data_IF_242129799025
#
_entry.id   IF_242129799025
#
_cell.length_a   1.000
_cell.length_b   1.000
_cell.length_c   1.000
_cell.angle_alpha   90.00
_cell.angle_beta   90.00
_cell.angle_gamma   90.00
#
_symmetry.space_group_name_H-M   'P 1'
#
loop_
_entity.id
_entity.type
_entity.pdbx_description
1 polymer ?
#
# COMPACT_ATOMS: atom_id res chain seq x y z
N UNK A 1 25.25 6.59 36.36
CA UNK A 1 26.45 7.41 37.06
C UNK A 1 26.86 6.33 37.95
N UNK A 2 27.85 4.96 37.96
CA UNK A 2 28.50 4.25 38.89
C UNK A 2 29.70 5.23 39.75
N UNK A 3 29.03 5.45 41.04
CA UNK A 3 29.88 6.19 41.97
C UNK A 3 30.14 4.94 43.55
N UNK A 4 31.82 4.43 43.60
CA UNK A 4 31.91 3.16 43.56
C UNK A 4 31.33 1.98 42.99
N UNK A 5 31.46 0.65 44.05
CA UNK A 5 30.87 -0.52 44.13
C UNK A 5 28.95 -0.78 43.39
N UNK A 6 28.37 0.23 43.42
CA UNK A 6 27.03 0.75 43.45
C UNK A 6 26.23 1.33 42.75
N UNK A 7 25.41 0.52 41.89
CA UNK A 7 24.59 1.41 40.93
C UNK A 7 23.76 1.60 41.70
N UNK A 8 23.21 3.56 41.60
CA UNK A 8 22.68 4.17 42.97
C UNK A 8 20.79 4.29 42.49
N UNK A 9 21.10 4.62 41.21
CA UNK A 9 20.03 5.18 40.38
C UNK A 9 20.35 4.62 38.88
N UNK A 10 19.84 3.80 38.26
CA UNK A 10 19.64 3.35 36.56
C UNK A 10 17.92 3.57 36.67
N UNK A 11 18.19 4.45 35.16
CA UNK A 11 16.88 4.70 34.69
C UNK A 11 17.28 4.19 33.23
N UNK A 12 16.59 2.59 32.81
CA UNK A 12 16.80 2.38 31.69
C UNK A 12 15.57 2.78 29.96
N UNK A 13 15.52 3.97 29.38
CA UNK A 13 14.98 4.16 28.85
C UNK A 13 15.07 3.42 27.52
N UNK A 14 14.18 2.80 27.03
CA UNK A 14 14.38 2.10 25.47
C UNK A 14 14.37 2.95 24.46
N UNK A 15 14.61 3.66 23.58
CA UNK A 15 14.68 4.12 22.25
C UNK A 15 14.24 3.17 21.22
N UNK A 16 12.68 3.60 20.89
CA UNK A 16 12.37 2.90 20.16
C UNK A 16 12.34 3.47 18.90
N UNK A 17 13.07 2.59 18.24
CA UNK A 17 13.46 2.97 16.76
C UNK A 17 12.02 2.40 15.31
N UNK A 18 11.80 3.16 14.99
CA UNK A 18 10.97 2.70 13.43
C UNK A 18 11.31 1.30 13.16
N UNK A 19 10.57 0.65 12.65
CA UNK A 19 10.73 -0.77 12.13
C UNK A 19 10.27 -0.57 10.64
N UNK A 20 10.48 -1.45 10.09
CA UNK A 20 10.33 -1.72 8.56
C UNK A 20 10.26 -3.08 8.18
N UNK A 21 8.88 -3.34 7.62
CA UNK A 21 9.10 -5.13 6.43
C UNK A 21 8.49 -4.61 5.05
N UNK A 22 9.50 -5.06 4.05
CA UNK A 22 9.62 -5.37 2.79
C UNK A 22 8.69 -6.88 2.50
N UNK A 23 8.57 -6.76 0.68
CA UNK A 23 8.18 -7.75 0.00
C UNK A 23 8.59 -7.93 -0.87
N UNK A 24 9.20 -8.64 -1.79
CA UNK A 24 9.23 -8.32 -3.38
C UNK A 24 8.46 -9.58 -4.00
N UNK A 25 7.57 -9.76 -4.63
CA UNK A 25 6.96 -10.57 -5.04
C UNK A 25 7.02 -10.83 -6.63
N UNK A 26 7.21 -11.94 -7.27
CA UNK A 26 6.62 -12.34 -8.81
C UNK A 26 5.39 -12.51 -9.15
N UNK A 27 4.98 -11.50 -9.71
CA UNK A 27 2.90 -11.37 -10.06
C UNK A 27 2.87 -12.13 -10.72
N UNK A 28 3.43 -12.68 -11.59
CA UNK A 28 3.56 -13.68 -12.53
C UNK A 28 2.80 -15.13 -12.11
N UNK A 29 3.43 -15.29 -10.97
CA UNK A 29 3.42 -16.85 -10.20
C UNK A 29 3.33 -17.00 -8.63
N UNK A 30 3.15 -15.88 -8.33
CA UNK A 30 2.99 -15.49 -7.21
C UNK A 30 4.00 -15.73 -5.76
N UNK A 31 5.07 -16.34 -6.51
CA UNK A 31 6.47 -16.52 -5.96
C UNK A 31 6.97 -15.18 -5.06
N UNK A 32 6.93 -14.84 -3.51
CA UNK A 32 7.31 -14.39 -2.63
C UNK A 32 9.02 -14.59 -2.79
N UNK A 33 9.68 -13.68 -3.91
CA UNK A 33 11.16 -13.66 -4.18
C UNK A 33 12.38 -12.89 -2.74
N UNK A 34 11.65 -11.96 -2.28
CA UNK A 34 12.37 -11.58 -1.38
C UNK A 34 11.39 -10.90 -0.05
N UNK A 35 11.88 -11.14 0.88
CA UNK A 35 10.74 -11.09 2.65
C UNK A 35 12.20 -10.62 4.01
N UNK A 36 11.41 -9.21 4.12
CA UNK A 36 11.80 -9.09 5.33
C UNK A 36 11.05 -8.13 6.94
N UNK A 37 11.08 -8.76 7.70
CA UNK A 37 9.97 -8.42 8.87
C UNK A 37 10.26 -7.41 9.74
N UNK A 38 11.50 -6.72 9.54
CA UNK A 38 11.62 -6.14 10.57
C UNK A 38 13.32 -5.40 10.36
N UNK A 39 13.80 -4.10 11.00
CA UNK A 39 15.03 -3.63 10.79
C UNK A 39 16.28 -4.08 11.92
N UNK A 40 16.89 -4.06 11.64
CA UNK A 40 18.36 -4.40 11.95
C UNK A 40 18.74 -6.08 12.23
N UNK A 41 19.64 -6.50 13.14
CA UNK A 41 19.92 -8.00 13.60
C UNK A 41 18.81 -8.63 13.89
N UNK A 42 19.17 -9.78 13.52
CA UNK A 42 18.05 -11.03 14.07
C UNK A 42 18.57 -11.75 15.51
N UNK A 43 17.99 -11.26 16.81
CA UNK A 43 19.08 -11.82 17.84
C UNK A 43 18.33 -13.23 18.34
N UNK A 44 17.12 -13.91 18.00
CA UNK A 44 16.66 -14.82 17.93
C UNK A 44 15.76 -15.37 16.70
N UNK A 45 15.56 -17.00 17.36
CA UNK A 45 14.75 -17.76 16.43
C UNK A 45 12.79 -17.51 16.56
N UNK A 46 11.96 -17.15 15.42
CA UNK A 46 11.26 -17.05 15.75
C UNK A 46 10.52 -15.48 16.19
N UNK A 47 11.73 -14.74 15.62
CA UNK A 47 11.28 -13.41 15.99
C UNK A 47 10.21 -12.72 15.35
N UNK A 48 9.24 -11.74 15.47
CA UNK A 48 8.33 -11.15 14.74
C UNK A 48 8.72 -10.90 13.42
N UNK A 49 7.95 -11.40 12.31
CA UNK A 49 7.69 -10.56 11.04
C UNK A 49 7.11 -9.87 10.35
N UNK A 50 7.20 -8.42 10.61
CA UNK A 50 6.05 -7.50 10.50
C UNK A 50 5.24 -7.60 9.27
N UNK A 51 6.36 -8.26 7.65
CA UNK A 51 5.41 -8.15 6.96
C UNK A 51 4.37 -9.63 6.66
N UNK A 52 4.52 -10.64 7.59
CA UNK A 52 3.04 -11.16 7.43
C UNK A 52 2.37 -11.26 8.58
N UNK A 53 2.78 -11.02 9.54
CA UNK A 53 1.92 -10.53 11.32
C UNK A 53 1.56 -9.17 11.59
N UNK A 54 1.78 -8.45 11.47
CA UNK A 54 1.44 -7.39 11.85
C UNK A 54 0.67 -6.68 10.19
N UNK A 55 -0.76 -6.46 11.42
CA UNK A 55 -1.75 -5.89 10.59
C UNK A 55 -1.60 -4.49 10.85
N UNK A 56 -1.64 -3.21 9.63
CA UNK A 56 -1.28 -1.87 9.74
C UNK A 56 -2.51 -1.32 9.07
N UNK A 57 -3.20 -0.28 9.18
CA UNK A 57 -3.94 0.70 8.51
C UNK A 57 -3.23 0.65 7.01
N UNK A 58 -3.90 0.91 6.08
CA UNK A 58 -2.77 0.97 4.46
C UNK A 58 -2.96 2.50 4.24
N UNK A 59 -3.52 3.36 4.94
CA UNK A 59 -3.66 4.67 4.38
C UNK A 59 -4.21 4.85 2.95
N UNK A 60 -3.69 6.05 1.87
CA UNK A 60 -4.28 6.08 0.66
C UNK A 60 -3.69 5.51 -0.09
N UNK A 61 -3.05 3.96 0.32
CA UNK A 61 -2.58 3.59 -0.70
C UNK A 61 -4.39 2.18 -0.89
N UNK A 62 -4.60 2.43 -0.12
CA UNK A 62 -6.42 1.55 0.00
C UNK A 62 -7.22 1.82 -1.26
N UNK A 63 -6.93 3.31 -1.60
CA UNK A 63 -7.93 3.40 -2.59
C UNK A 63 -7.74 3.34 -4.08
N UNK A 64 -6.62 2.64 -4.47
CA UNK A 64 -6.65 2.20 -5.52
C UNK A 64 -7.24 1.19 -5.34
N UNK A 65 -7.40 0.17 -4.53
CA UNK A 65 -8.02 -1.22 -4.33
C UNK A 65 -9.64 -0.90 -4.07
N UNK A 66 -10.28 -0.10 -3.24
CA UNK A 66 -11.73 0.11 -2.92
C UNK A 66 -12.22 0.92 -3.48
N UNK A 67 -11.70 1.97 -3.74
CA UNK A 67 -12.17 3.35 -4.56
C UNK A 67 -12.32 2.77 -5.96
N UNK A 68 -10.82 3.26 -6.67
CA UNK A 68 -10.69 3.51 -8.56
C UNK A 68 -10.78 1.86 -8.79
N UNK A 69 -10.11 0.81 -8.46
CA UNK A 69 -10.54 -0.40 -9.08
C UNK A 69 -11.90 -0.54 -9.50
N UNK A 70 -12.78 -1.10 -8.33
CA UNK A 70 -14.27 -0.69 -8.73
C UNK A 70 -15.32 0.56 -9.44
N UNK A 71 -14.62 1.75 -9.38
CA UNK A 71 -14.90 2.92 -9.92
C UNK A 71 -15.13 2.76 -11.50
N UNK A 72 -13.78 2.01 -12.09
CA UNK A 72 -13.16 1.38 -13.48
C UNK A 72 -13.89 0.25 -14.00
N UNK A 73 -13.52 -0.78 -13.37
CA UNK A 73 -13.87 -2.20 -13.46
C UNK A 73 -15.11 -1.92 -13.81
N UNK A 74 -16.17 -2.05 -12.85
CA UNK A 74 -17.71 -2.19 -12.51
C UNK A 74 -18.81 -0.93 -12.46
N UNK A 75 -18.73 -0.07 -12.33
CA UNK A 75 -19.06 1.58 -11.71
C UNK A 75 -19.34 2.04 -13.24
N UNK A 76 -18.37 2.23 -14.16
CA UNK A 76 -18.29 2.85 -15.37
C UNK A 76 -17.71 4.06 -15.53
N UNK A 77 -16.41 4.33 -14.71
CA UNK A 77 -15.67 5.53 -14.35
C UNK A 77 -14.68 5.02 -15.57
N UNK A 78 -13.77 6.14 -16.12
CA UNK A 78 -12.68 6.03 -16.65
C UNK A 78 -11.90 7.11 -15.71
N UNK A 79 -10.47 7.37 -15.97
CA UNK A 79 -9.51 7.53 -15.72
C UNK A 79 -9.60 9.51 -15.75
N UNK A 80 -11.04 10.01 -16.87
CA UNK A 80 -10.88 11.05 -17.09
C UNK A 80 -12.39 11.31 -16.28
N UNK A 81 -12.73 10.84 -15.66
CA UNK A 81 -14.06 11.16 -15.02
C UNK A 81 -13.82 12.15 -13.91
N UNK A 82 -14.63 13.13 -13.39
CA UNK A 82 -14.51 14.19 -12.74
C UNK A 82 -14.83 14.72 -11.69
N UNK A 83 -14.11 15.05 -10.37
CA UNK A 83 -14.54 15.22 -8.92
C UNK A 83 -14.61 16.77 -8.60
N UNK A 84 -15.22 17.60 -8.03
CA UNK A 84 -14.93 18.67 -7.59
C UNK A 84 -14.07 18.55 -5.94
N UNK A 85 -12.99 19.08 -6.06
CA UNK A 85 -11.87 19.22 -4.81
C UNK A 85 -12.29 20.59 -3.85
N UNK A 86 -13.17 20.27 -2.99
CA UNK A 86 -13.59 21.33 -2.27
C UNK A 86 -13.80 20.68 -0.79
N UNK A 87 -13.97 21.32 0.06
CA UNK A 87 -14.47 20.59 1.59
C UNK A 87 -15.39 19.80 1.78
N UNK A 88 -15.42 18.81 2.21
CA UNK A 88 -15.70 17.52 2.30
C UNK A 88 -16.27 17.06 3.48
N UNK A 89 -17.36 16.58 3.66
CA UNK A 89 -17.00 15.44 5.47
C UNK A 89 -18.19 14.14 4.49
N UNK A 90 -17.68 13.20 5.26
CA UNK A 90 -18.49 11.82 4.82
C UNK A 90 -19.00 11.41 7.05
N UNK A 91 -20.26 11.26 6.89
CA UNK A 91 -20.90 11.22 7.91
C UNK A 91 -19.86 12.64 9.01
N UNK A 92 -19.38 12.34 9.84
CA UNK A 92 -19.20 13.32 10.60
C UNK A 92 -17.60 13.59 10.56
N UNK A 93 -17.00 12.67 9.86
CA UNK A 93 -15.47 13.35 9.48
C UNK A 93 -14.95 14.15 8.51
N UNK A 94 -14.35 15.05 8.81
CA UNK A 94 -14.01 15.99 7.61
C UNK A 94 -13.06 15.18 6.70
N UNK A 95 -13.26 15.20 5.50
CA UNK A 95 -12.30 14.42 4.80
C UNK A 95 -10.88 15.82 4.17
N UNK A 96 -9.65 15.63 4.65
CA UNK A 96 -8.51 16.29 3.78
C UNK A 96 -7.77 16.15 3.19
N UNK A 97 -7.15 16.77 2.07
CA UNK A 97 -6.25 16.22 1.44
C UNK A 97 -4.45 16.07 2.24
N UNK A 98 -3.78 15.69 1.72
CA UNK A 98 -2.38 15.97 2.69
C UNK A 98 -1.95 16.45 2.82
N UNK A 99 -1.96 18.08 1.65
CA UNK A 99 -1.07 19.60 1.62
C UNK A 99 -2.07 20.33 2.61
N UNK A 100 -3.62 19.75 2.78
CA UNK A 100 -4.66 20.27 2.97
C UNK A 100 -5.35 21.55 2.15
N UNK A 101 -5.26 22.63 2.69
CA UNK A 101 -5.31 23.64 1.58
C UNK A 101 -4.56 24.37 0.97
N UNK A 102 -4.49 24.74 -0.60
CA UNK A 102 -5.76 24.87 -1.31
C UNK A 102 -6.83 23.70 -1.32
N UNK A 103 -8.14 24.17 -1.83
CA UNK A 103 -8.70 23.10 -2.78
C UNK A 103 -8.44 23.01 -4.12
N UNK A 104 -8.00 22.44 -4.78
CA UNK A 104 -7.62 22.51 -6.29
C UNK A 104 -8.86 22.15 -7.21
N UNK A 105 -10.11 22.11 -7.00
CA UNK A 105 -11.88 22.11 -8.13
C UNK A 105 -11.59 21.05 -8.42
N UNK A 106 -12.03 21.40 -10.24
CA UNK A 106 -12.44 20.18 -10.73
C UNK A 106 -10.95 19.37 -10.91
N UNK A 107 -11.04 17.89 -11.02
CA UNK A 107 -9.96 16.98 -10.97
C UNK A 107 -10.34 15.61 -11.47
N UNK A 108 -9.64 14.85 -11.97
CA UNK A 108 -10.22 13.87 -12.71
C UNK A 108 -9.49 12.64 -11.79
N UNK A 109 -9.91 11.00 -11.89
CA UNK A 109 -9.50 10.20 -10.98
C UNK A 109 -7.84 10.13 -11.44
N UNK A 110 -7.12 9.97 -12.62
CA UNK A 110 -6.14 10.61 -12.88
C UNK A 110 -4.97 10.72 -12.00
N UNK A 111 -5.64 12.49 -11.51
CA UNK A 111 -4.91 13.35 -10.97
C UNK A 111 -5.32 13.06 -9.64
N UNK A 112 -6.33 12.09 -8.87
CA UNK A 112 -6.70 11.71 -7.78
C UNK A 112 -5.71 10.65 -7.65
N UNK A 113 -4.87 9.54 -8.28
CA UNK A 113 -4.61 8.99 -8.09
C UNK A 113 -2.79 9.17 -7.47
N UNK A 114 -2.38 10.21 -8.58
CA UNK A 114 -1.15 10.51 -9.18
C UNK A 114 -1.18 11.51 -7.79
N UNK A 115 -1.59 12.38 -7.42
CA UNK A 115 -1.22 13.49 -6.22
C UNK A 115 -1.91 12.37 -4.94
N UNK A 116 -2.56 11.38 -4.88
CA UNK A 116 -3.10 10.91 -3.72
C UNK A 116 -3.84 12.11 -3.12
N UNK A 117 -5.22 12.30 -4.11
CA UNK A 117 -6.06 13.37 -3.40
C UNK A 117 -7.42 12.54 -2.46
N UNK A 118 -7.17 12.72 -1.79
CA UNK A 118 -8.27 11.90 -0.46
C UNK A 118 -9.50 13.01 -0.41
N UNK A 119 -9.92 14.15 -0.82
CA UNK A 119 -11.26 14.44 -0.94
C UNK A 119 -11.88 13.42 -2.36
N UNK A 120 -11.06 13.92 -3.25
CA UNK A 120 -11.82 13.27 -4.95
C UNK A 120 -11.98 11.55 -4.45
N UNK A 121 -11.17 11.05 -4.01
CA UNK A 121 -11.13 9.36 -3.29
C UNK A 121 -12.71 9.57 -2.48
N UNK A 122 -12.82 10.30 -1.79
CA UNK A 122 -14.14 9.81 -1.32
C UNK A 122 -15.57 9.83 -1.57
N UNK A 123 -15.33 10.79 -2.30
CA UNK A 123 -16.28 11.57 -3.44
C UNK A 123 -17.21 10.59 -4.36
N UNK A 124 -15.75 10.24 -4.83
CA UNK A 124 -16.17 8.76 -5.87
C UNK A 124 -16.74 8.14 -5.29
N UNK A 125 -15.57 7.18 -4.06
CA UNK A 125 -16.59 6.20 -2.96
C UNK A 125 -17.99 6.42 -2.79
N UNK A 126 -18.27 7.28 -2.56
CA UNK A 126 -19.55 7.86 -1.88
C UNK A 126 -21.11 7.96 -2.66
N UNK A 127 -20.38 8.38 -3.68
CA UNK A 127 -21.44 9.03 -5.07
C UNK A 127 -21.20 8.02 -6.34
N UNK A 128 -20.27 6.78 -6.66
CA UNK A 128 -20.41 6.04 -7.53
C UNK A 128 -20.53 4.61 -6.53
N UNK A 129 -19.01 3.95 -6.13
CA UNK A 129 -18.97 2.53 -6.08
C UNK A 129 -19.56 1.94 -4.77
N UNK A 130 -19.73 2.79 -3.45
CA UNK A 130 -20.47 2.57 -2.50
C UNK A 130 -19.78 1.47 -1.68
N UNK A 131 -20.36 2.08 -0.34
CA UNK A 131 -19.53 1.18 0.78
C UNK A 131 -19.28 -0.60 0.46
N UNK A 132 -20.43 -1.24 -0.20
CA UNK A 132 -21.16 -2.67 -0.37
C UNK A 132 -19.81 -2.81 -1.31
N UNK A 133 -19.63 -2.14 -2.78
CA UNK A 133 -19.14 -2.52 -3.89
C UNK A 133 -17.56 -2.40 -3.68
N UNK A 134 -16.85 -1.67 -2.73
CA UNK A 134 -15.79 -1.31 -2.28
C UNK A 134 -15.43 -2.49 -0.98
N UNK A 135 -16.04 -3.14 -0.10
CA UNK A 135 -15.83 -4.16 0.15
C UNK A 135 -16.08 -5.12 -0.63
N UNK A 136 -16.63 -5.58 -1.38
CA UNK A 136 -16.84 -6.97 -2.64
C UNK A 136 -15.31 -6.56 -2.68
N UNK A 137 -14.38 -5.52 -3.77
CA UNK A 137 -13.19 -5.28 -4.12
C UNK A 137 -12.27 -5.58 -2.98
N UNK A 138 -12.24 -5.32 -1.55
CA UNK A 138 -11.58 -5.49 -0.87
C UNK A 138 -11.08 -7.17 -0.70
N UNK A 139 -12.12 -8.05 -0.37
CA UNK A 139 -12.32 -9.57 -0.84
C UNK A 139 -11.48 -10.12 -1.83
N UNK A 140 -12.01 -9.73 -2.87
CA UNK A 140 -11.63 -10.22 -3.76
C UNK A 140 -9.77 -9.97 -4.05
N UNK A 141 -9.16 -8.55 -3.92
CA UNK A 141 -7.79 -8.19 -3.89
C UNK A 141 -7.40 -9.47 -1.99
N UNK A 142 -8.31 -10.22 -1.50
CA UNK A 142 -7.55 -10.62 -0.51
C UNK A 142 -6.86 -9.79 0.63
N UNK A 143 -7.99 -8.19 0.75
CA UNK A 143 -7.28 -7.46 1.53
C UNK A 143 -8.16 -7.53 2.81
N UNK A 144 -9.53 -8.37 2.82
CA UNK A 144 -10.11 -8.60 4.20
C UNK A 144 -10.97 -10.21 3.52
N UNK A 145 -11.21 -10.49 5.39
CA UNK A 145 -12.35 -11.75 4.99
C UNK A 145 -13.40 -11.54 5.46
N UNK A 146 -14.46 -11.95 4.60
CA UNK A 146 -16.09 -11.91 4.05
C UNK A 146 -16.38 -12.27 6.02
N UNK A 147 -16.45 -12.35 6.91
CA UNK A 147 -16.36 -12.66 8.04
C UNK A 147 -16.15 -11.61 9.78
N UNK A 148 -14.86 -10.47 9.14
CA UNK A 148 -14.82 -9.74 9.80
C UNK A 148 -15.04 -8.04 9.44
N UNK A 149 -16.08 -8.08 8.83
CA UNK A 149 -16.87 -6.50 8.87
C UNK A 149 -18.04 -5.98 9.62
N UNK A 150 -17.36 -5.16 10.56
CA UNK A 150 -17.97 -4.08 11.64
C UNK A 150 -18.44 -2.90 10.32
N UNK A 151 -19.24 -2.65 10.00
CA UNK A 151 -19.77 -1.60 10.05
C UNK A 151 -19.33 -0.31 8.44
N UNK A 152 -20.25 0.02 7.51
CA UNK A 152 -20.08 0.90 6.34
C UNK A 152 -19.38 2.10 6.82
N UNK A 153 -19.56 2.31 8.02
CA UNK A 153 -19.33 4.43 8.40
C UNK A 153 -17.83 4.65 8.12
N UNK A 154 -16.59 3.90 7.75
CA UNK A 154 -15.52 4.32 7.52
C UNK A 154 -14.54 3.90 6.60
N UNK A 155 -15.09 3.45 5.42
CA UNK A 155 -14.81 3.17 4.34
C UNK A 155 -14.51 4.69 3.34
N UNK A 156 -15.56 5.28 3.97
CA UNK A 156 -15.16 6.81 2.91
C UNK A 156 -14.33 7.98 3.63
N UNK A 157 -13.75 7.51 4.97
CA UNK A 157 -12.94 7.86 5.33
C UNK A 157 -11.08 6.60 4.79
N UNK A 158 -11.69 6.27 3.76
CA UNK A 158 -10.54 5.39 2.81
C UNK A 158 -9.28 4.77 3.83
N UNK A 159 -9.31 4.52 4.94
CA UNK A 159 -7.87 3.82 5.03
C UNK A 159 -8.04 3.50 6.57
N UNK A 160 -9.08 3.59 7.73
CA UNK A 160 -9.07 3.84 8.94
C UNK A 160 -10.11 2.73 9.25
N UNK A 161 -10.17 2.19 8.51
CA UNK A 161 -11.46 0.31 9.46
C UNK A 161 -10.98 -0.69 8.98
N UNK A 162 -10.29 -0.90 8.15
CA UNK A 162 -9.51 -2.43 8.32
C UNK A 162 -7.61 -2.34 8.49
N UNK A 163 -7.40 -3.58 8.42
CA UNK A 163 -5.82 -3.80 8.23
C UNK A 163 -5.42 -4.07 7.77
N UNK A 164 -3.85 -4.33 7.34
CA UNK A 164 -3.40 -5.63 6.24
C UNK A 164 -2.19 -5.52 6.62
N UNK A 165 -1.83 -7.44 6.30
CA UNK A 165 -0.25 -7.16 6.38
C UNK A 165 0.11 -6.45 5.28
N UNK A 166 1.43 -6.62 5.25
CA UNK A 166 2.23 -6.26 3.66
C UNK A 166 2.28 -6.87 2.94
N UNK A 167 2.47 -8.26 2.90
CA UNK A 167 2.10 -9.70 2.20
C UNK A 167 0.87 -9.60 1.36
N UNK A 168 0.01 -9.12 2.47
CA UNK A 168 -1.61 -8.94 1.65
C UNK A 168 -1.70 -7.84 0.76
N UNK A 169 -1.51 -6.72 0.96
CA UNK A 169 -1.50 -5.12 0.29
C UNK A 169 -0.38 -5.67 -0.84
N UNK A 170 0.84 -6.55 -0.86
CA UNK A 170 1.77 -6.21 -1.78
C UNK A 170 0.82 -7.57 -2.93
N UNK A 171 0.68 -8.48 -2.18
CA UNK A 171 0.02 -9.49 -3.80
C UNK A 171 -1.70 -8.95 -4.61
N UNK A 172 -2.33 -7.83 -3.93
CA UNK A 172 -3.23 -7.24 -4.31
C UNK A 172 -2.92 -6.06 -5.20
N UNK A 173 -1.56 -5.35 -5.11
CA UNK A 173 -0.81 -4.49 -6.00
C UNK A 173 -0.04 -5.47 -7.24
N UNK A 174 0.13 -6.84 -6.90
CA UNK A 174 0.45 -7.71 -7.71
C UNK A 174 -0.37 -8.34 -8.86
N UNK A 175 -1.59 -8.50 -8.24
CA UNK A 175 -2.86 -8.95 -9.31
C UNK A 175 -3.09 -7.35 -10.09
N UNK A 176 -2.61 -6.09 -10.15
CA UNK A 176 -3.60 -5.43 -11.08
C UNK A 176 -2.09 -5.61 -11.69
N UNK A 177 -0.51 -5.63 -11.43
CA UNK A 177 0.53 -5.62 -12.46
C UNK A 177 0.39 -7.19 -13.21
N UNK A 178 -0.31 -7.99 -12.81
CA UNK A 178 -0.45 -9.21 -13.39
C UNK A 178 -1.92 -9.22 -14.17
N UNK A 179 -2.20 -8.34 -14.93
CA UNK A 179 -3.47 -7.96 -15.67
C UNK A 179 -4.93 -8.19 -15.19
N UNK A 180 -5.06 -8.13 -13.69
CA UNK A 180 -5.89 -8.32 -12.83
C UNK A 180 -6.14 -9.33 -12.91
N UNK A 181 -5.39 -10.24 -12.42
CA UNK A 181 -5.29 -11.74 -12.55
C UNK A 181 -4.29 -12.07 -10.97
N UNK A 182 -5.20 -12.22 -9.95
CA UNK A 182 -4.84 -12.58 -8.54
C UNK A 182 -4.28 -13.95 -8.07
N UNK A 183 -2.77 -14.23 -7.64
CA UNK A 183 -2.37 -14.93 -7.20
C UNK A 183 -2.02 -15.14 -5.51
N UNK A 184 -2.01 -16.29 -4.73
CA UNK A 184 -1.88 -16.42 -3.71
C UNK A 184 -0.23 -16.34 -3.75
N UNK A 185 0.35 -15.52 -2.22
CA UNK A 185 1.36 -15.68 -1.83
C UNK A 185 2.39 -17.28 -2.14
N UNK A 186 3.31 -17.15 -2.50
CA UNK A 186 4.16 -18.71 -2.38
C UNK A 186 5.39 -18.35 -1.83
N UNK A 187 6.03 -19.41 -0.98
CA UNK A 187 7.06 -19.23 -0.50
C UNK A 187 7.86 -20.59 -1.13
N UNK A 188 7.17 -21.79 -1.49
CA UNK A 188 7.72 -22.82 -2.28
C UNK A 188 7.17 -23.08 -3.32
N UNK A 189 7.45 -24.07 -4.03
CA UNK A 189 7.33 -24.68 -5.06
C UNK A 189 6.90 -26.60 -4.76
N UNK A 190 8.31 -26.80 -3.81
CA UNK A 190 8.13 -28.16 -3.92
C UNK A 190 8.66 -28.26 -2.49
N UNK A 191 8.18 -29.48 -1.29
CA UNK A 191 8.70 -30.05 -0.75
C UNK A 191 8.78 -31.75 -0.39
N UNK A 192 10.18 -32.23 -0.23
CA UNK A 192 10.13 -33.17 -0.69
C UNK A 192 10.61 -33.79 1.03
N UNK A 193 10.64 -34.85 0.85
CA UNK A 193 11.17 -35.77 1.65
C UNK A 193 12.57 -36.21 1.87
N UNK A 194 13.50 -37.00 2.43
CA UNK A 194 14.66 -37.51 2.58
C UNK A 194 14.65 -38.30 1.50
N UNK A 195 14.05 -38.93 1.10
CA UNK A 195 13.70 -40.42 -0.53
C UNK A 195 13.34 -39.68 -1.71
N UNK A 196 13.19 -38.64 -2.08
CA UNK A 196 12.55 -37.17 -2.79
C UNK A 196 11.32 -37.37 -3.45
N UNK A 197 10.47 -38.11 -2.56
CA UNK A 197 9.08 -37.83 -2.36
C UNK A 197 8.37 -36.31 -2.29
N UNK A 198 7.33 -36.02 -3.05
CA UNK A 198 6.80 -34.77 -2.96
C UNK A 198 6.10 -35.03 -1.46
N UNK A 199 6.18 -33.83 -0.55
CA UNK A 199 5.51 -34.16 0.46
C UNK A 199 4.14 -32.88 0.51
N UNK A 200 4.83 -31.84 -0.19
CA UNK A 200 4.13 -30.31 -0.33
C UNK A 200 4.32 -29.89 -1.73
N UNK A 201 3.52 -29.96 -2.92
CA UNK A 201 3.51 -29.23 -4.10
C UNK A 201 2.56 -27.81 -4.36
N UNK A 202 3.08 -26.80 -3.88
CA UNK A 202 2.30 -25.26 -4.45
C UNK A 202 1.95 -25.52 -6.43
N UNK A 203 0.57 -25.53 -6.30
CA UNK A 203 0.04 -25.28 -7.45
C UNK A 203 -0.82 -23.78 -7.33
N UNK A 204 -0.21 -23.01 -8.18
CA UNK A 204 -0.74 -21.43 -8.25
C UNK A 204 -2.15 -21.13 -8.77
N UNK A 205 -2.63 -20.59 -8.18
CA UNK A 205 -4.29 -20.28 -7.86
C UNK A 205 -4.48 -19.41 -8.48
N UNK A 206 -4.91 -19.27 -10.18
CA UNK A 206 -5.00 -18.01 -10.46
C UNK A 206 -6.25 -17.60 -10.75
N UNK A 207 -7.28 -16.46 -10.01
CA UNK A 207 -8.25 -15.77 -9.99
C UNK A 207 -8.35 -14.37 -11.35
N UNK A 208 -9.30 -14.36 -12.18
CA UNK A 208 -9.07 -13.24 -12.55
C UNK A 208 -10.14 -12.27 -11.82
N UNK A 209 -10.20 -11.28 -10.97
CA UNK A 209 -10.92 -10.16 -9.89
C UNK A 209 -10.97 -9.08 -10.40
N UNK A 210 -10.37 -8.26 -11.50
CA UNK A 210 -10.69 -7.62 -12.60
C UNK A 210 -10.26 -7.50 -13.98
N UNK A 211 -10.96 -6.80 -15.21
CA UNK A 211 -10.79 -6.68 -16.38
C UNK A 211 -9.15 -6.50 -16.51
N UNK A 212 -8.64 -7.03 -17.59
CA UNK A 212 -7.32 -6.56 -18.01
C UNK A 212 -7.34 -5.08 -18.68
N UNK A 213 -8.48 -4.74 -19.23
CA UNK A 213 -8.49 -3.37 -19.47
C UNK A 213 -8.29 -2.31 -18.04
N UNK A 214 -9.19 -2.77 -17.16
CA UNK A 214 -8.87 -2.03 -15.84
C UNK A 214 -7.69 -1.59 -15.16
N UNK A 215 -7.20 -3.15 -15.17
CA UNK A 215 -5.79 -3.28 -14.50
C UNK A 215 -4.63 -2.34 -15.55
N UNK A 216 -5.12 -2.06 -16.93
CA UNK A 216 -4.10 -1.48 -17.98
C UNK A 216 -4.31 0.01 -17.58
N UNK A 217 -5.24 0.21 -16.93
CA UNK A 217 -5.80 1.93 -16.76
C UNK A 217 -5.35 2.46 -15.03
N UNK A 218 -5.25 1.40 -14.30
CA UNK A 218 -4.91 1.83 -13.23
C UNK A 218 -3.38 1.48 -13.12
N UNK A 219 -2.60 0.72 -13.64
CA UNK A 219 -1.25 0.80 -14.45
C UNK A 219 -1.12 2.17 -14.84
N UNK A 220 -1.32 2.34 -15.85
CA UNK A 220 -0.83 3.81 -16.29
C UNK A 220 -1.55 5.17 -15.56
N UNK A 221 -2.44 4.71 -14.72
CA UNK A 221 -2.64 6.16 -14.03
C UNK A 221 -1.31 6.06 -12.53
N UNK A 222 -0.94 5.07 -12.22
CA UNK A 222 -0.11 4.81 -11.35
C UNK A 222 1.19 5.06 -11.57
N UNK A 223 1.82 4.93 -13.24
CA UNK A 223 2.87 5.53 -13.38
C UNK A 223 3.01 6.91 -13.41
N UNK A 224 2.15 7.61 -13.37
CA UNK A 224 1.94 9.00 -13.24
C UNK A 224 2.43 9.78 -11.45
N UNK A 225 2.81 8.20 -10.85
CA UNK A 225 2.69 8.50 -9.41
C UNK A 225 4.27 8.77 -9.65
N UNK A 226 4.80 7.82 -10.27
CA UNK A 226 6.77 7.72 -10.16
C UNK A 226 6.85 8.51 -11.68
N UNK A 227 6.87 9.88 -11.65
CA UNK A 227 6.87 10.77 -13.16
C UNK A 227 8.53 10.64 -13.72
N UNK A 228 9.00 9.93 -14.56
CA UNK A 228 10.23 10.53 -15.58
C UNK A 228 10.81 11.71 -15.01
N UNK A 229 9.75 12.79 -15.80
CA UNK A 229 9.76 14.02 -15.31
C UNK A 229 8.64 14.62 -14.32
N UNK A 230 9.24 14.89 -13.06
CA UNK A 230 8.61 15.67 -12.08
C UNK A 230 7.73 17.08 -12.09
N UNK A 231 8.87 17.58 -13.09
CA UNK A 231 8.30 18.70 -13.78
C UNK A 231 7.17 19.18 -14.17
N UNK A 232 6.75 18.04 -15.01
CA UNK A 232 5.27 18.37 -15.98
C UNK A 232 4.43 17.85 -15.11
N UNK A 233 4.25 17.34 -14.08
CA UNK A 233 3.54 17.13 -13.39
C UNK A 233 2.94 18.30 -11.91
N UNK A 234 4.33 19.30 -12.02
CA UNK A 234 3.95 20.44 -10.75
C UNK A 234 2.83 21.07 -11.07
N UNK A 235 2.17 20.83 -10.10
CA UNK A 235 0.70 21.75 -9.73
C UNK A 235 0.33 22.29 -8.89
N UNK A 236 0.50 23.84 -8.94
CA UNK A 236 -0.15 24.47 -7.44
C UNK A 236 0.69 24.08 -6.73
N UNK A 237 2.32 23.91 -6.71
CA UNK A 237 2.93 23.80 -5.26
C UNK A 237 2.71 21.84 -4.93
N UNK A 238 1.91 21.30 -5.49
CA UNK A 238 1.70 19.81 -5.08
C UNK A 238 2.88 18.89 -6.05
N UNK A 239 3.36 17.76 -5.81
CA UNK A 239 4.01 17.23 -6.76
C UNK A 239 3.46 15.40 -6.66
N UNK A 240 3.68 14.53 -7.79
CA UNK A 240 3.15 13.32 -7.61
C UNK A 240 3.95 12.84 -6.18
N UNK A 241 3.16 11.89 -5.56
CA UNK A 241 3.70 11.44 -4.25
C UNK A 241 5.01 9.98 -4.04
N UNK A 242 5.28 9.81 -5.19
CA UNK A 242 6.23 8.25 -5.52
C UNK A 242 7.65 8.91 -6.42
N UNK A 243 7.58 10.60 -6.34
CA UNK A 243 8.85 10.91 -7.25
C UNK A 243 10.05 10.16 -6.50
N UNK A 244 10.40 10.19 -5.13
CA UNK A 244 11.50 9.36 -4.76
C UNK A 244 12.19 7.97 -5.05
N UNK A 245 10.55 7.48 -5.88
CA UNK A 245 10.97 6.16 -5.93
C UNK A 245 11.36 5.62 -7.48
N UNK A 246 11.25 6.44 -8.44
CA UNK A 246 12.28 7.03 -9.73
C UNK A 246 13.51 6.29 -9.68
N UNK A 247 13.58 5.30 -10.51
CA UNK A 247 14.27 4.48 -11.56
C UNK A 247 15.08 4.92 -12.51
N UNK A 248 16.24 5.30 -13.21
CA UNK A 248 16.32 5.35 -14.72
C UNK A 248 16.48 4.33 -15.42
N UNK A 249 15.53 4.69 -16.52
CA UNK A 249 15.28 3.96 -17.46
C UNK A 249 14.44 2.78 -17.28
N UNK A 250 13.67 2.55 -16.30
CA UNK A 250 12.39 2.13 -16.04
C UNK A 250 11.19 2.48 -15.69
N UNK A 251 10.36 2.14 -16.21
CA UNK A 251 8.43 2.33 -16.49
C UNK A 251 7.97 1.63 -15.03
N UNK A 252 7.90 2.46 -13.98
CA UNK A 252 7.76 1.72 -12.88
C UNK A 252 6.38 2.52 -12.41
N UNK A 253 5.19 1.98 -11.87
CA UNK A 253 3.76 2.14 -11.34
C UNK A 253 3.41 1.68 -9.95
N UNK A 254 3.25 2.68 -9.36
CA UNK A 254 3.40 2.61 -7.29
C UNK A 254 2.06 3.55 -6.84
N UNK A 255 2.11 3.51 -5.69
CA UNK A 255 1.11 3.97 -5.09
C UNK A 255 1.39 4.08 -3.73
N UNK A 256 1.93 5.47 -3.16
CA UNK A 256 1.67 5.81 -1.74
C UNK A 256 0.52 5.84 -0.50
N UNK A 257 0.90 5.52 0.88
CA UNK A 257 0.32 5.26 1.99
C UNK A 257 0.28 6.15 3.17
N UNK A 258 0.25 6.72 3.50
CA UNK A 258 0.37 7.20 4.97
C UNK A 258 -1.28 7.61 5.74
N UNK A 259 -1.42 6.91 7.04
CA UNK A 259 -2.49 7.04 8.35
C UNK A 259 -2.48 8.91 8.05
N UNK A 260 -3.92 8.79 8.76
CA UNK A 260 -4.17 10.01 9.13
C UNK A 260 -3.27 10.63 10.01
N UNK A 261 -3.18 10.10 11.38
CA UNK A 261 -1.86 9.96 12.02
C UNK A 261 -0.21 10.30 12.01
N UNK A 262 0.23 9.68 10.81
CA UNK A 262 1.15 9.57 9.97
C UNK A 262 2.22 8.55 11.20
N UNK A 263 1.42 7.47 11.70
CA UNK A 263 1.96 6.16 12.57
C UNK A 263 2.39 5.61 11.68
N UNK A 264 2.03 4.97 10.28
CA UNK A 264 2.41 4.19 8.99
C UNK A 264 2.79 4.84 7.76
N UNK A 265 3.41 4.52 7.70
CA UNK A 265 3.79 5.14 5.66
C UNK A 265 3.92 3.60 4.95
N UNK A 266 3.51 3.82 3.75
CA UNK A 266 3.50 2.94 2.76
C UNK A 266 3.98 3.17 1.19
N UNK A 267 4.29 2.31 0.93
CA UNK A 267 4.96 2.38 -0.53
C UNK A 267 4.46 1.06 -1.40
N UNK A 268 3.65 1.05 -2.31
CA UNK A 268 3.59 -0.40 -3.06
C UNK A 268 3.78 0.37 -4.60
N UNK A 269 4.46 -0.48 -5.38
CA UNK A 269 4.71 -0.51 -6.19
C UNK A 269 5.28 -1.39 -7.59
N UNK A 270 5.09 -1.68 -8.78
CA UNK A 270 5.84 -2.38 -9.41
C UNK A 270 6.64 -2.16 -11.22
N UNK A 271 7.24 -2.88 -11.44
CA UNK A 271 8.21 -3.30 -12.72
C UNK A 271 6.94 -3.81 -13.81
N UNK A 272 7.41 -4.11 -14.83
CA UNK A 272 6.34 -5.32 -15.71
C UNK A 272 6.75 -6.74 -14.97
N UNK A 273 7.82 -6.83 -13.61
CA UNK A 273 8.36 -8.28 -13.72
C UNK A 273 7.84 -8.66 -12.07
N UNK A 274 8.09 -7.68 -11.10
CA UNK A 274 8.36 -7.76 -9.81
C UNK A 274 6.94 -6.43 -9.20
N UNK A 275 6.46 -6.82 -7.89
CA UNK A 275 5.60 -6.01 -7.26
C UNK A 275 6.61 -5.93 -5.87
N UNK A 276 6.51 -5.19 -5.19
CA UNK A 276 8.05 -4.40 -3.92
C UNK A 276 6.20 -3.30 -2.94
N UNK A 277 6.03 -3.76 -1.63
CA UNK A 277 5.74 -3.17 -1.03
C UNK A 277 6.49 -3.22 0.28
N UNK A 278 6.69 -2.01 0.54
CA UNK A 278 7.55 -1.50 1.94
C UNK A 278 6.54 -0.48 2.93
N UNK A 279 6.67 -1.27 3.96
CA UNK A 279 5.61 -0.19 5.53
C UNK A 279 6.76 0.20 6.40
N UNK A 280 6.44 1.38 6.74
CA UNK A 280 7.35 1.86 7.84
C UNK A 280 6.62 2.48 9.09
N UNK A 281 6.65 2.09 10.83
CA UNK A 281 6.18 2.45 11.46
C UNK A 281 6.74 1.87 13.00
N UNK A 282 6.52 2.46 13.76
CA UNK A 282 6.65 2.10 15.04
C UNK A 282 5.49 0.75 15.52
N UNK A 283 5.89 -0.21 16.54
CA UNK A 283 5.39 -0.98 16.75
C UNK A 283 4.44 -0.66 17.73
N UNK A 284 4.68 -0.14 18.56
CA UNK A 284 3.53 0.81 19.79
C UNK A 284 2.85 1.93 18.67
N UNK A 285 2.96 2.07 17.33
CA UNK A 285 1.79 3.12 16.55
C UNK A 285 2.49 4.52 16.89
N UNK A 286 3.37 5.18 17.20
CA UNK A 286 3.97 5.98 17.92
C UNK A 286 4.02 6.74 15.89
N UNK A 287 3.77 7.99 16.40
CA UNK A 287 3.58 8.88 14.95
C UNK A 287 4.85 9.10 14.41
N UNK A 288 5.55 8.58 13.06
CA UNK A 288 6.88 9.12 12.80
C UNK A 288 7.15 10.71 12.45
N UNK A 289 8.45 10.79 13.21
CA UNK A 289 8.63 12.02 13.13
C UNK A 289 9.33 12.94 11.53
N UNK A 290 9.15 13.94 11.80
CA UNK A 290 9.39 14.52 10.12
C UNK A 290 10.12 14.58 9.01
N UNK A 291 9.83 13.69 8.33
CA UNK A 291 10.83 13.69 6.90
C UNK A 291 10.74 11.97 6.41
N UNK A 292 9.63 11.04 6.96
CA UNK A 292 9.49 9.99 6.75
C UNK A 292 9.21 9.54 5.05
N UNK A 293 10.25 9.97 4.51
CA UNK A 293 10.33 9.26 3.15
C UNK A 293 11.19 8.40 2.56
N UNK A 294 12.25 7.86 3.78
CA UNK A 294 13.35 7.12 4.16
C UNK A 294 12.74 5.69 3.13
N UNK A 295 11.32 5.22 3.54
CA UNK A 295 10.88 3.77 2.95
C UNK A 295 10.81 4.12 1.44
N UNK A 296 10.56 5.25 0.97
CA UNK A 296 10.52 5.15 -0.52
C UNK A 296 11.57 5.06 -1.16
N UNK A 297 12.65 6.02 -0.96
CA UNK A 297 13.99 5.68 -1.12
C UNK A 297 14.83 4.24 -1.01
N UNK A 298 14.37 3.48 0.40
CA UNK A 298 14.95 1.83 0.35
C UNK A 298 13.83 1.16 -0.84
N UNK A 299 12.56 1.46 -1.37
CA UNK A 299 11.77 0.84 -2.36
C UNK A 299 12.43 0.93 -3.55
N UNK A 300 12.98 2.52 -3.85
CA UNK A 300 13.44 2.54 -4.84
C UNK A 300 15.27 1.65 -5.38
N UNK A 301 15.88 1.97 -4.08
CA UNK A 301 17.11 1.09 -4.18
C UNK A 301 16.55 -0.54 -4.28
N UNK A 302 15.64 -0.79 -3.75
CA UNK A 302 15.38 -2.58 -3.65
C UNK A 302 15.38 -2.61 -5.75
N UNK A 303 14.09 -1.71 -6.41
CA UNK A 303 13.67 -1.71 -7.30
C UNK A 303 14.78 -1.51 -8.51
N UNK A 304 15.92 -0.48 -8.41
CA UNK A 304 16.79 -0.48 -9.19
C UNK A 304 18.03 -2.08 -9.28
N UNK A 305 17.58 -2.74 -8.03
CA UNK A 305 18.86 -3.90 -8.68
C UNK A 305 17.53 -5.29 -9.66
#
# INVERSE_FOLDING_TARGET
LISGDSVTNETITPILEPQESVVVMNQSNGQVAAISGGRGEKEGSLTLNRALHCHRQPGSASMIISTFAPAIDSCGATLASTYYDAPYSSGNQQVLNWWGNPYLGYNNIRQAITYSMNVIGARCLTSLVSDSTAYDYLELFGLVDANVFESSASLASASQSYTVTNEMLTAAFASIANDGIYQKPTYYTKVLDRQGNILLESVPSQIRIIKSSSAALLTNAMEDVIPSDSSYYYQYGITPTGTLCQVDSMTLAGKSGTTTSGSDVWFIGYSPYYTCGIWSGYDDSKVLSNGTEYHKTIWQKIMAR
#
